data_IF_615684486820
#
_entry.id   IF_615684486820
#
_cell.length_a   1.000
_cell.length_b   1.000
_cell.length_c   1.000
_cell.angle_alpha   90.00
_cell.angle_beta   90.00
_cell.angle_gamma   90.00
#
_symmetry.space_group_name_H-M   'P 1'
#
loop_
_entity.id
_entity.type
_entity.pdbx_description
1 polymer ?
#
# COMPACT_ATOMS: atom_id res chain seq x y z
N UNK A 1 34.17 4.26 11.20
CA UNK A 1 32.94 4.78 11.59
C UNK A 1 32.14 3.88 10.24
N UNK A 2 30.84 2.53 11.06
CA UNK A 2 30.09 1.84 10.18
C UNK A 2 28.86 2.63 9.60
N UNK A 3 28.74 2.82 8.51
CA UNK A 3 26.87 3.15 7.40
C UNK A 3 26.13 2.18 8.05
N UNK A 4 25.36 3.04 8.97
CA UNK A 4 23.82 2.58 9.59
C UNK A 4 23.51 2.07 7.71
N UNK A 5 23.08 0.54 7.85
CA UNK A 5 22.06 0.19 6.42
C UNK A 5 20.68 0.63 6.53
N UNK A 6 20.14 0.58 8.08
CA UNK A 6 18.78 0.55 8.43
C UNK A 6 18.24 1.83 7.67
N UNK A 7 18.78 2.81 7.25
CA UNK A 7 18.15 4.10 6.72
C UNK A 7 17.31 4.22 5.24
N UNK A 8 17.61 3.27 4.52
CA UNK A 8 17.25 3.15 3.03
C UNK A 8 16.36 2.13 3.03
N UNK A 9 16.64 0.83 3.40
CA UNK A 9 15.51 -0.23 3.73
C UNK A 9 13.78 0.87 4.63
N UNK A 10 14.14 1.14 5.35
CA UNK A 10 13.08 1.72 6.05
C UNK A 10 12.17 2.92 5.24
N UNK A 11 12.76 3.85 4.83
CA UNK A 11 12.90 4.92 3.92
C UNK A 11 11.80 4.38 2.52
N UNK A 12 12.75 2.79 1.97
CA UNK A 12 11.42 2.46 0.72
C UNK A 12 10.03 1.98 1.63
N UNK A 13 10.64 1.02 2.75
CA UNK A 13 8.58 0.87 2.91
C UNK A 13 7.79 1.63 3.68
N UNK A 14 8.35 3.10 4.20
CA UNK A 14 7.52 4.22 4.22
C UNK A 14 6.95 4.75 2.65
N UNK A 15 8.18 4.70 1.95
CA UNK A 15 7.25 4.91 0.34
C UNK A 15 6.31 3.85 -0.10
N UNK A 16 6.65 2.59 -0.39
CA UNK A 16 5.53 1.58 -0.26
C UNK A 16 4.48 2.08 0.63
N UNK A 17 4.45 2.38 1.53
CA UNK A 17 3.04 2.94 2.42
C UNK A 17 2.30 4.42 2.19
N UNK A 18 2.87 5.11 1.53
CA UNK A 18 2.71 6.22 1.36
C UNK A 18 1.99 6.18 -0.35
N UNK A 19 2.71 5.62 -1.04
CA UNK A 19 1.95 5.17 -2.35
C UNK A 19 0.91 4.51 -1.98
N UNK A 20 0.75 3.35 -1.37
CA UNK A 20 -0.30 2.37 -1.36
C UNK A 20 -1.73 3.47 -0.41
N UNK A 21 -1.64 4.02 0.69
CA UNK A 21 -2.63 4.60 0.99
C UNK A 21 -2.91 6.02 0.27
N UNK A 22 -2.11 6.25 -0.72
CA UNK A 22 -2.63 7.60 -2.04
C UNK A 22 -3.21 6.54 -2.93
N UNK A 23 -3.20 5.45 -3.26
CA UNK A 23 -3.59 4.79 -3.95
C UNK A 23 -5.05 4.34 -3.90
N UNK A 24 -5.29 3.85 -2.34
CA UNK A 24 -6.01 3.62 -1.46
C UNK A 24 -7.44 4.83 -1.52
N UNK A 25 -6.70 6.05 -1.01
CA UNK A 25 -7.79 7.14 -1.24
C UNK A 25 -8.18 7.56 -2.72
N UNK A 26 -7.60 7.44 -3.80
CA UNK A 26 -7.74 7.44 -5.32
C UNK A 26 -8.72 6.65 -5.63
N UNK A 27 -8.60 5.33 -5.54
CA UNK A 27 -9.21 3.91 -5.43
C UNK A 27 -11.13 4.73 -4.73
N UNK A 28 -10.91 4.56 -3.61
CA UNK A 28 -11.99 5.27 -2.44
C UNK A 28 -12.56 6.00 -3.01
N UNK A 29 -12.18 7.34 -3.71
CA UNK A 29 -12.65 8.50 -4.52
C UNK A 29 -13.35 8.06 -5.40
N UNK A 30 -12.39 7.10 -6.56
CA UNK A 30 -13.18 6.37 -7.40
C UNK A 30 -14.42 5.75 -7.62
N UNK A 31 -14.58 5.10 -6.29
CA UNK A 31 -16.02 4.35 -6.26
C UNK A 31 -17.21 5.18 -5.94
N UNK A 32 -17.05 6.68 -5.55
CA UNK A 32 -18.18 7.44 -5.48
C UNK A 32 -18.94 8.31 -7.43
N UNK A 33 -17.82 7.36 -8.14
CA UNK A 33 -17.77 8.09 -9.42
C UNK A 33 -18.94 6.34 -10.27
N UNK A 34 -19.04 5.49 -9.59
CA UNK A 34 -19.16 3.78 -10.04
C UNK A 34 -20.05 3.44 -9.61
N UNK A 35 -20.92 2.89 -11.28
CA UNK A 35 -21.65 2.55 -10.93
C UNK A 35 -21.98 1.11 -10.24
N UNK A 36 -22.38 0.50 -9.21
CA UNK A 36 -22.99 -0.78 -8.87
C UNK A 36 -23.32 -2.08 -9.56
N UNK A 37 -22.85 -2.92 -9.75
CA UNK A 37 -22.68 -4.24 -10.52
C UNK A 37 -22.44 -4.18 -11.78
N UNK A 38 -21.61 -3.12 -12.18
CA UNK A 38 -20.38 -2.56 -13.61
C UNK A 38 -19.40 -3.84 -13.06
N UNK A 39 -18.40 -4.27 -14.33
CA UNK A 39 -17.41 -5.04 -14.10
C UNK A 39 -16.34 -3.50 -13.65
N UNK A 40 -16.06 -2.67 -14.35
CA UNK A 40 -15.38 -1.82 -13.26
C UNK A 40 -15.30 -1.22 -11.82
N UNK A 41 -16.72 -1.60 -10.97
CA UNK A 41 -16.71 -1.44 -9.62
C UNK A 41 -16.49 -2.88 -8.56
N UNK A 42 -16.41 -4.32 -9.85
CA UNK A 42 -16.44 -5.25 -9.04
C UNK A 42 -14.48 -5.09 -9.05
N UNK A 43 -13.58 -4.48 -10.12
CA UNK A 43 -12.36 -4.25 -10.27
C UNK A 43 -11.77 -3.45 -9.57
N UNK A 44 -12.93 -2.48 -9.17
CA UNK A 44 -12.66 -1.61 -7.88
C UNK A 44 -12.65 -2.43 -6.90
N UNK A 45 -13.51 -2.97 -6.26
CA UNK A 45 -13.40 -3.68 -5.20
C UNK A 45 -12.08 -4.72 -4.82
N UNK A 46 -11.82 -5.41 -5.74
CA UNK A 46 -10.76 -6.82 -5.72
C UNK A 46 -9.18 -6.17 -5.79
N UNK A 47 -9.32 -4.82 -6.65
CA UNK A 47 -8.14 -3.70 -6.25
C UNK A 47 -8.07 -3.09 -5.26
N UNK A 48 -9.33 -2.83 -4.66
CA UNK A 48 -8.86 -2.05 -2.99
C UNK A 48 -8.82 -3.44 -2.07
N UNK A 49 -9.15 -4.62 -1.69
CA UNK A 49 -8.53 -5.68 -1.29
C UNK A 49 -7.00 -5.95 -1.15
N UNK A 50 -6.51 -5.68 -2.62
CA UNK A 50 -4.73 -6.25 -2.42
C UNK A 50 -3.90 -4.56 -1.99
N UNK A 51 -4.69 -3.50 -1.98
CA UNK A 51 -3.96 -2.80 -1.58
C UNK A 51 -3.83 -2.79 0.05
N UNK A 52 -4.82 -2.66 0.40
CA UNK A 52 -4.97 -2.65 1.51
C UNK A 52 -4.41 -4.54 2.26
N UNK A 53 -3.83 -5.08 1.27
CA UNK A 53 -3.19 -6.18 2.10
C UNK A 53 -1.61 -5.80 1.71
N UNK A 54 -1.78 -5.47 0.48
CA UNK A 54 0.09 -4.62 0.38
C UNK A 54 0.17 -3.23 2.10
N UNK A 55 -0.91 -2.53 2.04
CA UNK A 55 -0.13 -1.55 3.35
C UNK A 55 -0.30 -2.37 4.74
N UNK A 56 -0.73 -3.54 4.86
CA UNK A 56 -1.24 -4.63 5.84
C UNK A 56 0.68 -4.99 6.42
N UNK A 57 0.73 -5.46 5.02
CA UNK A 57 2.26 -6.34 4.52
C UNK A 57 3.37 -5.50 4.72
N UNK A 58 3.27 -4.06 4.70
CA UNK A 58 3.83 -3.01 4.66
C UNK A 58 4.18 -2.57 5.86
N UNK A 59 2.92 -2.73 6.79
CA UNK A 59 2.69 -2.75 8.45
C UNK A 59 3.58 -3.33 9.61
N UNK A 60 3.44 -4.65 9.27
CA UNK A 60 3.98 -5.55 9.25
C UNK A 60 5.38 -5.46 9.41
N UNK A 61 6.16 -5.38 8.01
CA UNK A 61 7.10 -5.25 7.40
C UNK A 61 8.23 -4.15 8.51
N UNK A 62 7.72 -2.90 8.59
CA UNK A 62 7.91 -1.74 9.18
C UNK A 62 7.79 -2.32 10.41
N UNK A 63 7.04 -3.16 11.41
CA UNK A 63 6.66 -3.45 12.56
C UNK A 63 7.75 -4.54 13.63
N UNK A 64 7.99 -5.63 12.39
CA UNK A 64 8.58 -6.55 12.39
C UNK A 64 10.32 -6.85 11.96
N UNK A 65 10.89 -5.44 13.23
CA UNK A 65 11.82 -5.43 12.15
C UNK A 65 12.94 -5.87 11.03
N UNK A 66 11.60 -6.10 10.24
CA UNK A 66 12.14 -6.50 8.75
C UNK A 66 13.10 -6.23 7.48
N UNK A 67 14.51 -6.64 7.37
CA UNK A 67 14.88 -6.01 6.57
C UNK A 67 15.81 -7.07 5.23
N UNK A 68 14.92 -6.72 4.39
CA UNK A 68 14.74 -7.47 3.17
C UNK A 68 15.65 -6.96 2.24
N UNK A 69 16.92 -6.48 2.71
CA UNK A 69 17.97 -5.98 1.63
C UNK A 69 19.03 -4.83 2.90
#
# INVERSE_FOLDING_TARGET
MARRPSSLSHQIWLSILAVSIAMLLLLGWSFLHLEPGTPSYVIGQVSAVVVVVTILGTLLALTSDWVPF
#
